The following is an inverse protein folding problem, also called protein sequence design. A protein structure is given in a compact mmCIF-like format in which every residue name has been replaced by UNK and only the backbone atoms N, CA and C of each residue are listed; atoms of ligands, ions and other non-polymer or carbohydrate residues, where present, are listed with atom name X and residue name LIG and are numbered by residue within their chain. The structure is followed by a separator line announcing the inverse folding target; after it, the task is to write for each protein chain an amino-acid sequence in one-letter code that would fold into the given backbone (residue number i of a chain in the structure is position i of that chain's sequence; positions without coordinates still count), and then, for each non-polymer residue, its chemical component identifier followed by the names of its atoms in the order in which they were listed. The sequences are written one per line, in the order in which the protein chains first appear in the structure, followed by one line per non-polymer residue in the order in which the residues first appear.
data_IF_081402640763
#
_entry.id   IF_081402640763
#
_cell.length_a   1.000
_cell.length_b   1.000
_cell.length_c   1.000
_cell.angle_alpha   90.00
_cell.angle_beta   90.00
_cell.angle_gamma   90.00
#
_symmetry.space_group_name_H-M   'P 1'
#
loop_
_entity.id
_entity.type
_entity.pdbx_description
1 polymer ?
#
# COMPACT_ATOMS: atom_id res chain seq x y z
N UNK A 1 -5.67 24.59 7.80
CA UNK A 1 -3.98 24.78 7.94
C UNK A 1 -3.27 23.43 7.47
N UNK A 2 -3.03 23.45 6.48
CA UNK A 2 -2.16 22.30 5.07
C UNK A 2 -0.97 22.33 6.05
N UNK A 3 -0.64 21.59 7.25
CA UNK A 3 0.13 21.38 7.82
C UNK A 3 0.91 20.44 6.58
N UNK A 4 1.33 19.78 5.87
CA UNK A 4 2.37 19.05 4.75
C UNK A 4 2.42 18.01 5.66
N UNK A 5 2.01 16.35 5.01
CA UNK A 5 2.35 15.62 5.36
C UNK A 5 3.48 15.65 4.65
N UNK A 6 4.27 15.26 6.10
CA UNK A 6 5.98 15.03 6.08
C UNK A 6 5.55 13.80 5.21
N UNK A 7 6.25 13.60 3.52
CA UNK A 7 6.24 12.46 2.98
C UNK A 7 7.26 11.96 3.03
N UNK A 8 7.21 10.70 2.63
CA UNK A 8 8.78 9.54 2.91
C UNK A 8 10.14 10.54 2.45
N UNK A 9 9.72 11.39 1.10
CA UNK A 9 10.52 12.05 0.61
C UNK A 9 11.09 12.90 1.33
N UNK A 10 10.67 13.42 2.48
CA UNK A 10 11.16 14.70 3.35
C UNK A 10 11.83 14.17 4.49
N UNK A 11 12.12 13.33 4.41
CA UNK A 11 12.87 12.50 5.74
C UNK A 11 14.33 11.94 5.15
N UNK A 12 14.24 12.15 3.91
CA UNK A 12 16.24 12.17 2.93
C UNK A 12 16.33 13.17 3.26
N UNK A 13 15.98 14.54 3.51
CA UNK A 13 16.36 15.63 3.50
C UNK A 13 17.40 15.92 4.81
N UNK A 14 17.07 15.15 6.02
CA UNK A 14 17.60 15.16 7.10
C UNK A 14 18.37 14.21 7.49
N UNK A 15 19.34 14.52 8.45
CA UNK A 15 20.37 13.37 9.07
C UNK A 15 20.18 12.56 9.83
N UNK A 16 20.23 11.32 9.13
CA UNK A 16 20.08 10.12 10.01
C UNK A 16 19.99 9.95 11.26
N UNK A 17 18.80 9.15 12.35
CA UNK A 17 18.91 9.14 13.63
C UNK A 17 18.81 11.23 14.27
N UNK A 18 18.61 11.71 13.43
CA UNK A 18 18.69 13.34 14.38
C UNK A 18 17.47 13.35 14.80
N UNK A 19 17.05 13.86 15.99
CA UNK A 19 15.74 14.24 16.85
C UNK A 19 14.58 15.08 15.93
N UNK A 20 15.31 15.50 14.37
CA UNK A 20 14.02 16.19 13.45
C UNK A 20 13.50 14.78 12.92
N UNK A 21 14.52 13.97 12.28
CA UNK A 21 14.45 12.84 11.97
C UNK A 21 13.36 11.95 12.44
N UNK A 22 13.78 11.56 13.78
CA UNK A 22 12.73 10.52 14.57
C UNK A 22 11.36 11.44 14.98
N UNK A 23 11.18 12.50 14.70
CA UNK A 23 9.95 13.69 14.53
C UNK A 23 9.51 13.63 13.01
N UNK A 24 10.08 13.49 12.46
CA UNK A 24 9.77 13.13 10.92
C UNK A 24 8.81 11.74 10.74
N UNK A 25 9.44 10.61 11.53
CA UNK A 25 9.23 9.30 11.23
C UNK A 25 8.07 9.39 12.23
N UNK A 26 7.62 9.89 13.10
CA UNK A 26 6.35 9.57 13.67
C UNK A 26 5.47 10.34 13.22
N UNK A 27 5.52 11.68 12.64
CA UNK A 27 4.78 12.29 11.29
C UNK A 27 4.05 11.17 10.65
N UNK A 28 5.13 10.23 9.81
CA UNK A 28 4.87 9.81 8.75
C UNK A 28 4.19 8.87 9.10
N UNK A 29 4.69 8.03 10.16
CA UNK A 29 3.60 6.78 10.91
C UNK A 29 2.36 7.25 10.76
N UNK A 30 2.13 8.66 11.80
CA UNK A 30 -0.03 9.12 11.66
C UNK A 30 -0.28 9.33 10.91
N UNK A 31 0.94 9.34 9.53
CA UNK A 31 -0.14 9.36 8.27
C UNK A 31 -0.51 8.45 7.99
N UNK A 32 0.66 7.27 7.78
CA UNK A 32 -0.04 5.92 7.78
C UNK A 32 -0.87 4.99 8.68
N UNK A 33 -1.37 5.47 9.41
CA UNK A 33 -1.98 4.79 10.80
C UNK A 33 -3.53 5.51 10.61
N UNK A 34 -3.49 6.76 9.84
CA UNK A 34 -4.82 7.22 9.65
C UNK A 34 -5.40 6.71 8.09
N UNK A 35 -4.35 6.75 7.10
CA UNK A 35 -4.23 6.17 5.73
C UNK A 35 -5.14 4.93 6.07
N UNK A 36 -4.33 3.85 6.63
CA UNK A 36 -5.00 2.65 6.76
C UNK A 36 -6.42 2.55 7.52
N UNK A 37 -6.42 3.82 8.39
CA UNK A 37 -7.93 3.82 9.14
C UNK A 37 -9.03 3.83 8.41
N UNK A 38 -8.85 4.62 6.96
CA UNK A 38 -9.93 5.47 6.17
C UNK A 38 -9.60 4.62 5.35
N UNK A 39 -9.16 4.00 4.62
CA UNK A 39 -9.06 3.54 3.38
C UNK A 39 -9.28 1.84 3.54
N UNK A 40 -10.44 1.15 3.29
CA UNK A 40 -10.38 0.39 3.58
C UNK A 40 -10.17 -0.87 2.66
N UNK A 41 -9.93 -0.49 1.27
CA UNK A 41 -8.89 -1.43 0.29
C UNK A 41 -7.38 -1.62 0.74
N UNK A 42 -6.94 -1.36 1.88
CA UNK A 42 -5.65 -1.75 2.41
C UNK A 42 -6.10 -2.71 3.35
N UNK A 43 -5.52 -3.80 3.91
CA UNK A 43 -5.40 -5.39 4.45
C UNK A 43 -5.38 -4.90 5.67
N UNK A 44 -4.56 -3.82 5.91
CA UNK A 44 -3.94 -2.95 6.99
C UNK A 44 -5.30 -2.47 8.29
N UNK A 45 -6.20 -2.13 7.48
CA UNK A 45 -7.32 -1.42 7.71
C UNK A 45 -8.58 -2.87 8.54
N UNK A 46 -8.30 -3.98 8.22
CA UNK A 46 -9.11 -4.86 8.74
C UNK A 46 -8.38 -6.01 9.50
N UNK A 47 -6.85 -5.06 10.39
CA UNK A 47 -6.06 -5.79 11.84
C UNK A 47 -5.81 -6.95 11.17
N UNK A 48 -6.22 -8.01 12.14
CA UNK A 48 -6.01 -9.69 11.87
C UNK A 48 -6.91 -10.23 11.03
N UNK A 49 -7.62 -9.58 10.77
CA UNK A 49 -8.33 -9.96 9.30
C UNK A 49 -8.22 -10.12 7.86
N UNK A 50 -7.54 -9.10 7.95
CA UNK A 50 -6.56 -8.81 6.94
C UNK A 50 -7.83 -8.81 5.68
N UNK A 51 -7.02 -9.45 4.72
CA UNK A 51 -7.69 -9.55 3.40
C UNK A 51 -9.35 -10.26 3.74
N UNK A 52 -9.01 -11.35 4.45
CA UNK A 52 -11.02 -11.95 5.05
C UNK A 52 -11.87 -10.62 5.42
N UNK A 53 -11.29 -9.73 5.83
CA UNK A 53 -12.13 -8.86 6.30
C UNK A 53 -12.82 -7.96 5.12
N UNK A 54 -11.79 -8.36 3.97
CA UNK A 54 -12.29 -7.01 3.16
C UNK A 54 -13.89 -7.21 1.83
N UNK A 55 -14.31 -6.21 1.35
CA UNK A 55 -15.25 -6.68 0.39
C UNK A 55 -15.02 -6.63 -0.66
N UNK A 56 -15.61 -7.04 -2.03
CA UNK A 56 -15.73 -6.96 -2.96
C UNK A 56 -14.76 -5.56 -3.78
N UNK A 57 -15.81 -4.70 -3.53
CA UNK A 57 -15.34 -3.43 -3.67
C UNK A 57 -13.77 -3.24 -3.34
N UNK A 58 -13.42 -3.10 -2.12
CA UNK A 58 -12.13 -2.84 -1.25
C UNK A 58 -11.22 -3.84 -2.59
N UNK A 59 -11.40 -5.11 -2.73
CA UNK A 59 -10.38 -5.85 -3.65
C UNK A 59 -10.33 -5.16 -4.91
N UNK A 60 -11.19 -4.98 -5.45
CA UNK A 60 -11.12 -3.71 -6.52
C UNK A 60 -10.19 -2.80 -6.31
N UNK A 61 -10.60 -2.00 -5.31
CA UNK A 61 -9.95 -0.52 -5.25
C UNK A 61 -8.93 -1.05 -5.33
N UNK A 62 -8.10 -2.38 -4.30
CA UNK A 62 -6.68 -2.32 -3.71
C UNK A 62 -5.85 -2.79 -4.87
N UNK A 63 -6.73 -3.63 -6.33
CA UNK A 63 -5.97 -4.09 -6.98
C UNK A 63 -5.41 -2.70 -8.23
N UNK A 64 -6.35 -1.78 -8.13
CA UNK A 64 -6.04 -0.15 -8.76
C UNK A 64 -5.01 0.04 -8.30
N UNK A 65 -5.30 0.60 -6.89
CA UNK A 65 -4.03 1.31 -6.21
C UNK A 65 -2.99 0.54 -6.31
N UNK A 66 -2.64 -0.90 -6.29
CA UNK A 66 -1.15 -1.40 -6.66
C UNK A 66 -0.96 -1.40 -8.03
N UNK A 67 -1.71 -1.47 -8.76
CA UNK A 67 -1.25 -0.93 -10.14
C UNK A 67 -0.79 0.49 -10.55
N UNK A 68 -1.39 1.42 -9.80
CA UNK A 68 -0.69 2.55 -9.94
C UNK A 68 0.13 3.19 -9.46
N UNK A 69 0.67 2.25 -7.87
CA UNK A 69 1.57 2.42 -7.15
C UNK A 69 2.71 1.84 -7.97
N UNK A 70 2.56 0.68 -8.62
CA UNK A 70 3.51 -0.22 -9.42
C UNK A 70 4.48 1.25 -10.41
N UNK A 71 3.30 1.64 -11.07
CA UNK A 71 3.52 2.31 -11.83
C UNK A 71 3.92 3.85 -11.48
N UNK A 72 3.76 4.57 -10.75
CA UNK A 72 4.27 5.96 -9.74
C UNK A 72 5.92 5.12 -9.78
N UNK A 73 6.45 3.96 -8.56
CA UNK A 73 7.56 3.87 -8.34
C UNK A 73 8.31 2.86 -9.52
N UNK A 74 8.11 2.90 -10.62
CA UNK A 74 8.40 2.41 -12.12
C UNK A 74 8.48 0.73 -11.97
N UNK A 75 8.04 0.19 -11.34
CA UNK A 75 8.08 -1.83 -11.41
C UNK A 75 6.77 -1.58 -12.16
N UNK A 76 6.71 -2.85 -12.13
CA UNK A 76 5.46 -3.74 -13.19
C UNK A 76 4.33 -4.16 -12.25
N UNK A 77 2.87 -4.02 -12.34
CA UNK A 77 2.53 -4.79 -11.45
C UNK A 77 2.19 -6.28 -11.11
N UNK A 78 3.13 -6.72 -12.00
CA UNK A 78 3.35 -8.47 -11.39
C UNK A 78 4.27 -8.32 -10.36
N UNK A 79 5.25 -7.51 -10.14
CA UNK A 79 6.30 -7.29 -9.54
C UNK A 79 5.48 -6.79 -7.84
N UNK A 80 4.23 -6.24 -8.17
CA UNK A 80 3.54 -5.46 -6.82
C UNK A 80 2.48 -6.71 -6.02
N UNK A 81 2.16 -7.68 -7.57
CA UNK A 81 1.14 -8.33 -7.01
C UNK A 81 2.40 -9.48 -6.24
N UNK A 82 3.34 -10.10 -6.38
CA UNK A 82 4.38 -10.98 -5.89
C UNK A 82 4.58 -10.88 -4.71
N UNK A 83 4.99 -8.86 -4.65
CA UNK A 83 5.28 -8.24 -2.92
C UNK A 83 4.36 -8.48 -1.97
N UNK A 84 3.27 -8.40 -2.71
CA UNK A 84 1.92 -7.90 -1.78
C UNK A 84 0.94 -9.03 -1.49
N UNK A 85 1.37 -10.58 -2.24
CA UNK A 85 0.97 -12.08 -2.05
C UNK A 85 1.87 -12.22 -0.72
N UNK A 86 3.21 -12.02 -1.09
CA UNK A 86 4.47 -12.26 0.37
C UNK A 86 4.05 -11.79 1.51
N UNK A 87 3.46 -10.14 1.69
CA UNK A 87 4.09 -9.59 2.97
C UNK A 87 2.08 -9.36 3.38
N UNK A 88 0.80 -10.11 2.40
CA UNK A 88 -0.12 -10.43 3.37
C UNK A 88 -0.72 -11.67 3.52
N UNK A 89 0.40 -12.52 3.11
CA UNK A 89 -0.02 -13.96 2.93
C UNK A 89 -0.93 -14.65 2.35
N UNK A 90 -1.48 -13.70 0.66
CA UNK A 90 -2.62 -14.54 0.19
C UNK A 90 -2.41 -15.88 -0.38
N UNK A 91 -3.81 -15.80 -0.78
CA UNK A 91 -4.42 -16.81 -0.56
C UNK A 91 -4.04 -17.62 -2.71
N UNK A 92 -3.20 -18.83 -3.05
CA UNK A 92 -2.87 -18.97 -4.61
C UNK A 92 -4.71 -18.07 -5.46
N UNK A 93 -5.62 -18.46 -4.52
CA UNK A 93 -6.86 -18.39 -5.43
C UNK A 93 -6.82 -16.76 -5.65
N UNK A 94 -6.47 -16.22 -4.41
CA UNK A 94 -6.65 -14.59 -4.68
C UNK A 94 -5.52 -14.02 -5.86
N UNK A 95 -4.12 -14.75 -5.46
CA UNK A 95 -2.96 -14.45 -6.36
C UNK A 95 -3.50 -14.50 -8.04
N UNK A 96 -3.87 -15.63 -8.44
CA UNK A 96 -4.39 -16.04 -9.37
C UNK A 96 -5.98 -14.92 -9.98
N UNK A 97 -6.75 -14.63 -9.25
CA UNK A 97 -7.66 -13.43 -9.53
C UNK A 97 -7.14 -12.50 -9.92
N UNK A 98 -5.89 -12.13 -9.33
CA UNK A 98 -5.51 -10.74 -9.59
C UNK A 98 -4.72 -10.52 -10.57
N UNK A 99 -3.85 -12.02 -10.90
CA UNK A 99 -3.12 -12.13 -12.46
C UNK A 99 -4.26 -12.31 -13.00
N UNK A 100 -5.37 -12.47 -12.88
CA UNK A 100 -5.78 -12.65 -14.61
C UNK A 100 -7.00 -11.46 -14.65
N UNK A 101 -7.04 -11.02 -13.85
CA UNK A 101 -7.38 -9.33 -13.99
C UNK A 101 -6.30 -8.46 -14.30
N UNK A 102 -5.00 -8.47 -14.09
CA UNK A 102 -3.74 -7.91 -15.11
C UNK A 102 -3.78 -8.16 -16.06
N UNK A 103 -3.75 -9.24 -16.41
CA UNK A 103 -3.79 -9.90 -17.97
C UNK A 103 -4.83 -9.03 -18.59
N UNK A 104 -6.16 -9.76 -18.68
CA UNK A 104 -7.54 -9.13 -18.82
C UNK A 104 -7.33 -7.29 -19.48
N UNK A 105 -6.75 -6.46 -18.24
CA UNK A 105 -6.26 -5.08 -17.95
C UNK A 105 -5.45 -4.97 -19.25
N UNK A 106 -4.56 -5.60 -19.45
CA UNK A 106 -2.73 -5.34 -20.27
C UNK A 106 -2.21 -4.87 -19.36
N UNK A 107 -2.07 -4.93 -18.27
CA UNK A 107 -1.05 -4.60 -16.83
C UNK A 107 0.33 -5.34 -16.60
N UNK A 108 0.07 -7.19 -17.35
CA UNK A 108 1.07 -7.46 -17.27
C UNK A 108 1.14 -8.51 -18.43
#
# INVERSE_FOLDING_TARGET
ELALVVGKSALDELEYNSPEYKRGLSRVQQGIDHHYANNSHHPEHYGIDGIKGMSFLDLIEMCCDWEAAAREHGSTFLESINRNVERFCLSVEIQEILMNTGREMGWI
#
